data_IF_979161113142
#
_entry.id   IF_979161113142
#
_cell.length_a   1.000
_cell.length_b   1.000
_cell.length_c   1.000
_cell.angle_alpha   90.00
_cell.angle_beta   90.00
_cell.angle_gamma   90.00
#
_symmetry.space_group_name_H-M   'P 1'
#
loop_
_entity.id
_entity.type
_entity.pdbx_description
1 polymer ?
#
# COMPACT_ATOMS: atom_id res chain seq x y z
N UNK A 1 2.74 -8.89 15.33
CA UNK A 1 2.33 -9.94 14.99
C UNK A 1 3.50 -11.13 14.38
N UNK A 2 4.12 -10.95 13.53
CA UNK A 2 5.66 -11.88 13.40
C UNK A 2 5.95 -13.06 14.21
N UNK A 3 6.55 -11.75 15.33
CA UNK A 3 7.49 -11.93 16.29
C UNK A 3 6.43 -13.59 17.34
N UNK A 4 5.37 -12.96 17.45
CA UNK A 4 4.54 -13.97 18.70
C UNK A 4 3.79 -15.01 17.18
N UNK A 5 3.73 -15.06 15.99
CA UNK A 5 3.81 -16.22 14.92
C UNK A 5 4.82 -16.90 15.31
N UNK A 6 6.18 -16.49 14.78
CA UNK A 6 7.36 -17.30 14.67
C UNK A 6 7.87 -17.87 15.77
N UNK A 7 7.48 -17.50 17.09
CA UNK A 7 7.31 -17.59 18.62
C UNK A 7 6.42 -19.02 18.54
N UNK A 8 5.77 -19.12 18.00
CA UNK A 8 4.41 -19.89 17.81
C UNK A 8 5.06 -20.83 17.04
N UNK A 9 5.26 -20.83 15.87
CA UNK A 9 5.88 -21.83 15.28
C UNK A 9 7.15 -23.16 15.66
N UNK A 10 8.00 -21.90 16.37
CA UNK A 10 9.10 -22.98 17.20
C UNK A 10 8.54 -24.37 18.13
N UNK A 11 7.57 -23.67 18.64
CA UNK A 11 6.71 -24.05 19.56
C UNK A 11 6.21 -25.15 18.80
N UNK A 12 5.71 -25.40 18.09
CA UNK A 12 5.27 -26.18 17.43
C UNK A 12 6.04 -27.73 16.60
N UNK A 13 7.15 -26.82 16.42
CA UNK A 13 8.48 -27.46 15.18
C UNK A 13 9.66 -26.92 16.09
N UNK A 14 10.41 -27.63 17.20
CA UNK A 14 10.88 -27.16 18.43
C UNK A 14 12.80 -27.32 17.17
N UNK A 15 12.61 -27.83 16.03
CA UNK A 15 14.02 -28.06 15.53
C UNK A 15 14.13 -26.83 14.74
N UNK A 16 12.92 -26.15 14.65
CA UNK A 16 13.34 -24.84 13.25
C UNK A 16 13.50 -23.73 14.29
N UNK A 17 14.69 -22.83 14.01
CA UNK A 17 14.17 -21.36 15.00
C UNK A 17 14.31 -20.05 13.66
N UNK A 18 13.17 -19.07 13.71
CA UNK A 18 13.27 -18.32 12.70
C UNK A 18 13.55 -16.95 13.85
N UNK A 19 15.05 -16.09 12.73
CA UNK A 19 15.50 -15.30 13.76
C UNK A 19 14.40 -13.94 12.78
N UNK A 20 13.39 -12.81 13.44
CA UNK A 20 13.46 -11.91 12.31
C UNK A 20 14.45 -10.92 12.04
N UNK A 21 14.54 -10.60 10.99
CA UNK A 21 15.21 -9.16 10.77
C UNK A 21 14.67 -8.10 10.33
N UNK A 22 13.69 -7.12 11.37
CA UNK A 22 13.30 -6.26 11.66
C UNK A 22 13.97 -5.16 10.31
N UNK A 23 12.77 -4.65 9.31
CA UNK A 23 12.63 -3.03 8.82
C UNK A 23 11.68 -1.68 9.22
N UNK A 24 12.23 -0.80 9.53
CA UNK A 24 11.05 -0.33 10.59
C UNK A 24 10.15 0.59 9.42
N UNK A 25 9.21 1.32 9.72
CA UNK A 25 8.53 1.72 8.86
C UNK A 25 9.08 3.28 8.25
N UNK A 26 9.47 3.12 6.82
CA UNK A 26 9.93 3.92 6.35
C UNK A 26 11.13 3.74 6.39
N UNK A 27 11.96 3.06 6.68
CA UNK A 27 13.30 2.23 6.24
C UNK A 27 13.56 1.34 5.41
N UNK A 28 14.60 1.57 4.08
CA UNK A 28 14.39 1.03 3.25
C UNK A 28 14.73 -0.17 3.20
N UNK A 29 13.95 -1.04 2.64
CA UNK A 29 14.17 -2.47 2.59
C UNK A 29 15.50 -2.90 1.61
N UNK A 30 15.46 -2.14 0.44
CA UNK A 30 16.48 -2.33 -0.37
C UNK A 30 18.11 -2.10 -0.44
N UNK A 31 18.26 -1.19 0.68
CA UNK A 31 19.70 -1.02 0.99
C UNK A 31 19.83 -2.22 2.18
N UNK A 32 19.10 -2.04 3.38
CA UNK A 32 19.24 -3.72 3.82
C UNK A 32 19.50 -4.97 3.31
N UNK A 33 18.21 -5.28 2.95
CA UNK A 33 18.72 -6.63 1.47
C UNK A 33 20.14 -6.48 1.08
N UNK A 34 20.98 -5.41 0.49
CA UNK A 34 21.90 -5.01 -0.42
C UNK A 34 22.95 -5.32 0.36
N UNK A 35 23.18 -5.06 1.91
CA UNK A 35 23.94 -5.35 3.08
C UNK A 35 23.88 -6.63 3.41
N UNK A 36 23.00 -7.22 3.28
CA UNK A 36 22.79 -8.63 3.65
C UNK A 36 23.33 -9.47 2.64
N UNK A 37 23.25 -9.54 1.85
CA UNK A 37 23.29 -9.97 0.72
C UNK A 37 25.42 -9.72 0.15
N UNK A 38 25.39 -8.31 0.38
CA UNK A 38 27.01 -8.67 0.43
C UNK A 38 27.49 -8.67 1.37
N UNK A 39 26.99 -8.98 2.72
CA UNK A 39 27.42 -9.79 3.95
C UNK A 39 27.73 -11.12 3.84
N UNK A 40 26.83 -11.94 3.13
CA UNK A 40 26.95 -13.71 2.97
C UNK A 40 25.59 -13.82 4.09
N UNK A 41 24.68 -12.68 4.18
CA UNK A 41 23.78 -12.95 5.45
C UNK A 41 22.33 -12.78 5.25
N UNK A 42 22.37 -13.15 3.77
CA UNK A 42 20.62 -12.69 3.14
C UNK A 42 19.98 -13.94 3.94
N UNK A 43 18.61 -13.44 4.24
CA UNK A 43 17.75 -13.84 4.66
C UNK A 43 17.29 -15.35 4.44
N UNK A 44 16.39 -16.48 4.93
CA UNK A 44 15.78 -17.54 4.22
C UNK A 44 14.95 -17.41 3.61
N UNK A 45 13.95 -16.67 4.27
CA UNK A 45 12.70 -16.04 3.46
C UNK A 45 12.49 -14.53 3.72
N UNK A 46 11.63 -14.08 3.28
CA UNK A 46 11.81 -12.47 2.82
C UNK A 46 10.14 -12.15 2.69
N UNK A 47 10.00 -11.06 3.31
CA UNK A 47 8.58 -10.09 3.20
C UNK A 47 9.09 -9.16 2.20
N UNK A 48 8.86 -8.66 0.72
CA UNK A 48 9.42 -7.66 0.20
C UNK A 48 8.33 -7.64 -0.86
N UNK A 49 8.86 -6.52 -1.14
CA UNK A 49 7.97 -5.25 -2.06
C UNK A 49 7.99 -6.12 -3.40
N UNK A 50 7.19 -6.16 -4.70
CA UNK A 50 7.43 -7.09 -5.48
C UNK A 50 8.91 -6.10 -6.29
N UNK A 51 8.93 -4.93 -6.19
CA UNK A 51 10.61 -4.16 -6.90
C UNK A 51 11.77 -5.02 -6.50
N UNK A 52 11.93 -5.13 -5.30
CA UNK A 52 13.10 -6.36 -4.14
C UNK A 52 12.71 -7.75 -5.26
N UNK A 53 12.23 -8.58 -5.40
CA UNK A 53 11.42 -9.82 -6.25
C UNK A 53 12.01 -9.58 -7.74
N UNK A 54 11.83 -8.46 -8.22
CA UNK A 54 12.74 -8.58 -9.71
C UNK A 54 13.92 -7.95 -9.55
N UNK A 55 14.76 -7.15 -8.91
CA UNK A 55 16.09 -7.04 -8.39
C UNK A 55 16.87 -8.54 -7.98
N UNK A 56 16.43 -9.38 -6.93
CA UNK A 56 17.00 -10.48 -6.64
C UNK A 56 16.35 -11.49 -7.37
N UNK A 57 15.91 -11.33 -8.23
CA UNK A 57 14.82 -12.96 -8.83
C UNK A 57 16.44 -14.18 -9.01
N UNK A 58 16.98 -13.80 -9.21
CA UNK A 58 18.39 -14.46 -9.67
C UNK A 58 18.81 -15.51 -8.26
N UNK A 59 18.73 -15.11 -7.37
CA UNK A 59 18.66 -15.52 -5.80
C UNK A 59 17.68 -16.41 -5.04
N UNK A 60 16.62 -16.20 -5.71
CA UNK A 60 15.41 -16.58 -5.74
C UNK A 60 14.49 -17.80 -5.82
N UNK A 61 13.99 -18.70 -4.76
CA UNK A 61 13.71 -20.18 -5.23
C UNK A 61 11.93 -20.03 -5.77
N UNK A 62 12.07 -20.28 -7.01
CA UNK A 62 10.72 -20.76 -7.60
C UNK A 62 10.00 -21.84 -7.30
N UNK A 63 8.50 -21.06 -6.89
CA UNK A 63 7.85 -22.17 -6.60
C UNK A 63 6.79 -22.67 -7.44
N UNK A 64 6.86 -24.13 -7.16
CA UNK A 64 6.28 -25.14 -8.00
C UNK A 64 5.22 -25.45 -7.06
N UNK A 65 4.20 -26.60 -8.32
CA UNK A 65 3.55 -27.44 -7.23
C UNK A 65 3.57 -28.40 -6.46
N UNK A 66 5.23 -29.07 -7.54
CA UNK A 66 5.97 -30.09 -6.64
C UNK A 66 6.63 -29.43 -4.95
N UNK A 67 7.02 -27.93 -4.83
CA UNK A 67 7.63 -27.55 -3.70
C UNK A 67 7.20 -26.75 -2.99
N UNK A 68 5.61 -26.44 -3.50
CA UNK A 68 4.82 -25.23 -2.75
C UNK A 68 3.63 -25.75 -3.58
N UNK A 69 2.75 -27.14 -2.95
CA UNK A 69 1.98 -27.51 -3.53
C UNK A 69 0.28 -26.78 -2.70
N UNK A 70 0.92 -25.77 -1.41
CA UNK A 70 0.16 -25.04 -0.77
C UNK A 70 -0.43 -23.62 -1.69
N UNK A 71 0.22 -22.96 -2.51
CA UNK A 71 -0.10 -22.40 -3.18
C UNK A 71 -1.17 -22.62 -4.61
N UNK A 72 -2.10 -23.73 -4.28
CA UNK A 72 -3.32 -24.37 -5.60
C UNK A 72 -4.31 -23.56 -4.32
N UNK A 73 -4.28 -23.03 -3.16
CA UNK A 73 -5.07 -22.44 -2.49
C UNK A 73 -5.53 -21.12 -2.32
N UNK A 74 -4.36 -20.36 -3.09
CA UNK A 74 -4.45 -18.94 -3.58
C UNK A 74 -6.07 -18.86 -4.27
N UNK A 75 -6.30 -17.45 -4.42
CA UNK A 75 -7.47 -16.84 -4.62
C UNK A 75 -7.00 -16.82 -6.40
N UNK A 76 -8.10 -16.96 -6.98
CA UNK A 76 -7.36 -17.39 -8.75
C UNK A 76 -6.72 -15.83 -8.92
N UNK A 77 -5.87 -15.72 -9.03
CA UNK A 77 -5.32 -14.31 -9.82
C UNK A 77 -3.93 -13.87 -9.11
N UNK A 78 -4.11 -14.40 -7.38
CA UNK A 78 -3.55 -13.90 -6.54
C UNK A 78 -1.70 -13.78 -6.49
N UNK A 79 -1.52 -15.68 -7.78
CA UNK A 79 -0.52 -15.49 -7.65
C UNK A 79 0.38 -14.93 -9.04
N UNK A 80 -0.77 -14.37 -9.85
CA UNK A 80 -0.05 -13.47 -11.14
C UNK A 80 0.85 -12.54 -10.57
N UNK A 81 0.93 -11.82 -9.30
CA UNK A 81 1.19 -10.46 -8.83
C UNK A 81 2.25 -11.03 -8.52
N UNK A 82 2.91 -12.33 -7.89
CA UNK A 82 4.37 -12.92 -7.72
C UNK A 82 4.82 -13.61 -8.91
N UNK A 83 4.69 -13.50 -9.96
CA UNK A 83 4.88 -14.23 -11.14
C UNK A 83 5.87 -13.02 -12.00
N UNK A 84 7.12 -13.61 -12.05
CA UNK A 84 8.13 -12.30 -12.43
C UNK A 84 8.57 -13.67 -13.50
N UNK A 85 9.12 -13.00 -14.61
CA UNK A 85 9.36 -14.05 -16.04
C UNK A 85 8.84 -15.14 -16.54
N UNK A 86 7.65 -15.40 -15.93
CA UNK A 86 7.34 -17.01 -16.15
C UNK A 86 7.35 -17.79 -14.78
N UNK A 87 8.20 -17.11 -14.34
CA UNK A 87 8.04 -17.87 -12.45
C UNK A 87 7.87 -17.42 -11.19
N UNK A 88 6.96 -18.42 -10.75
CA UNK A 88 6.45 -17.92 -9.56
C UNK A 88 7.22 -17.83 -8.25
N UNK A 89 7.95 -16.55 -8.24
CA UNK A 89 9.41 -16.28 -7.30
C UNK A 89 8.55 -15.82 -5.72
N UNK A 90 7.48 -15.28 -5.81
CA UNK A 90 6.93 -14.43 -4.42
C UNK A 90 5.34 -15.02 -4.16
N UNK A 91 5.19 -15.98 -2.94
CA UNK A 91 3.83 -15.94 -2.58
C UNK A 91 3.20 -14.26 -1.78
N UNK A 92 1.65 -14.11 -2.82
CA UNK A 92 1.04 -12.98 -1.93
C UNK A 92 0.54 -13.61 -0.35
N UNK A 93 0.58 -12.74 0.74
CA UNK A 93 -0.31 -13.31 1.82
C UNK A 93 -1.67 -12.12 2.30
N UNK A 94 -1.15 -10.61 1.91
CA UNK A 94 -2.00 -9.74 2.28
C UNK A 94 -2.77 -9.04 0.66
N UNK A 95 -4.21 -8.98 1.09
CA UNK A 95 -4.92 -7.68 -0.12
C UNK A 95 -4.85 -6.50 1.15
N UNK A 96 -4.55 -5.63 0.38
CA UNK A 96 -4.46 -4.16 1.02
C UNK A 96 -4.95 -3.18 0.22
N UNK A 97 -5.42 -2.22 0.56
CA UNK A 97 -6.42 -0.77 -0.33
C UNK A 97 -5.67 0.25 0.52
N UNK A 98 -5.92 1.81 0.11
CA UNK A 98 -5.71 3.19 0.15
C UNK A 98 -6.67 3.98 -0.86
N UNK A 99 -6.66 4.98 0.30
CA UNK A 99 -7.63 6.04 -0.81
C UNK A 99 -7.46 7.15 0.69
N UNK A 100 -8.64 8.08 0.69
CA UNK A 100 -9.30 8.65 1.79
C UNK A 100 -9.65 7.64 2.62
N UNK A 101 -9.32 7.45 3.82
CA UNK A 101 -9.83 6.90 5.07
C UNK A 101 -10.77 8.05 5.51
N UNK A 102 -11.67 7.95 5.73
CA UNK A 102 -13.03 8.52 6.76
C UNK A 102 -13.45 7.83 7.72
N UNK A 103 -13.47 8.76 9.10
CA UNK A 103 -13.75 8.43 10.33
C UNK A 103 -15.58 8.53 10.62
N UNK A 104 -16.16 7.33 10.79
CA UNK A 104 -17.51 7.26 10.95
C UNK A 104 -18.19 8.20 11.31
N UNK A 105 -17.57 8.50 12.92
CA UNK A 105 -18.06 9.36 14.15
C UNK A 105 -18.03 10.73 13.66
N UNK A 106 -17.15 11.15 13.09
CA UNK A 106 -16.87 12.40 12.87
C UNK A 106 -17.61 12.75 11.46
N UNK A 107 -17.71 11.72 10.51
CA UNK A 107 -18.63 12.12 9.81
C UNK A 107 -20.23 11.88 9.86
N UNK A 108 -20.49 11.24 10.71
CA UNK A 108 -21.92 11.53 11.48
C UNK A 108 -22.38 12.58 12.37
N UNK A 109 -21.37 13.01 12.83
CA UNK A 109 -21.42 14.38 13.53
C UNK A 109 -21.85 15.12 13.11
N UNK A 110 -21.30 15.71 11.43
CA UNK A 110 -21.01 16.53 10.51
C UNK A 110 -22.21 16.36 9.64
N UNK A 111 -22.42 15.34 9.02
CA UNK A 111 -23.29 15.32 7.98
C UNK A 111 -24.57 14.80 8.25
N UNK A 112 -24.45 14.48 10.01
CA UNK A 112 -26.17 13.71 10.02
C UNK A 112 -25.86 12.27 10.06
N UNK A 113 -26.01 11.26 11.32
CA UNK A 113 -25.73 9.86 11.39
C UNK A 113 -26.73 9.30 9.86
N UNK A 114 -26.21 8.42 9.35
CA UNK A 114 -26.46 7.83 8.08
C UNK A 114 -26.67 8.09 6.91
N UNK A 115 -26.48 9.78 6.70
CA UNK A 115 -26.82 10.94 5.90
C UNK A 115 -25.53 10.49 5.00
N UNK A 116 -23.98 10.23 4.97
CA UNK A 116 -23.19 10.65 4.24
C UNK A 116 -22.86 9.11 3.13
N UNK A 117 -23.03 9.33 2.06
CA UNK A 117 -22.34 8.30 1.57
C UNK A 117 -20.87 8.63 0.20
N UNK A 118 -19.88 7.42 0.89
CA UNK A 118 -18.76 7.75 0.26
C UNK A 118 -18.72 8.23 -1.37
N UNK A 119 -19.63 7.23 -1.85
CA UNK A 119 -19.62 7.22 -3.53
C UNK A 119 -20.04 8.57 -3.93
N UNK A 120 -20.77 9.50 -3.44
CA UNK A 120 -21.09 10.72 -3.43
C UNK A 120 -19.99 11.79 -4.18
N UNK A 121 -18.67 11.23 -3.18
CA UNK A 121 -16.97 12.00 -3.56
C UNK A 121 -16.77 11.79 -4.54
N UNK A 122 -16.74 11.70 -6.34
CA UNK A 122 -16.41 10.99 -7.50
C UNK A 122 -16.16 12.69 -7.82
N UNK A 123 -15.95 13.42 -7.78
CA UNK A 123 -15.28 14.68 -8.50
C UNK A 123 -14.53 15.51 -7.45
N UNK A 124 -13.29 16.23 -7.76
CA UNK A 124 -13.06 17.29 -7.02
C UNK A 124 -13.71 18.42 -6.37
N UNK A 125 -14.81 18.80 -6.99
CA UNK A 125 -15.14 19.94 -6.23
C UNK A 125 -16.49 19.22 -5.05
N UNK A 126 -17.15 18.09 -5.20
CA UNK A 126 -17.24 17.40 -4.67
C UNK A 126 -16.71 16.90 -2.84
N UNK A 127 -15.28 16.97 -3.25
CA UNK A 127 -14.26 16.70 -2.40
C UNK A 127 -13.99 18.31 -1.70
N UNK A 128 -13.78 19.09 -2.40
CA UNK A 128 -14.12 20.13 -1.41
C UNK A 128 -15.08 20.53 -1.16
N UNK A 129 -16.70 20.52 -1.26
CA UNK A 129 -17.24 20.86 -0.48
C UNK A 129 -17.60 19.69 0.39
N UNK A 130 -16.99 18.67 0.79
CA UNK A 130 -16.97 17.74 2.14
C UNK A 130 -15.78 18.11 2.90
N UNK A 131 -14.59 18.86 2.66
CA UNK A 131 -13.87 19.52 3.00
C UNK A 131 -13.50 20.94 3.69
N UNK A 132 -15.33 21.85 2.99
CA UNK A 132 -15.24 23.05 3.90
C UNK A 132 -16.64 22.98 4.93
N UNK A 133 -17.47 21.51 4.22
CA UNK A 133 -18.57 21.14 5.43
C UNK A 133 -17.32 20.94 6.75
N UNK A 134 -16.41 20.38 6.96
CA UNK A 134 -15.75 19.83 8.04
C UNK A 134 -14.86 21.01 8.61
N UNK A 135 -14.19 22.39 7.62
CA UNK A 135 -13.29 22.93 8.47
C UNK A 135 -15.22 24.02 8.84
N UNK A 136 -16.24 23.84 8.17
CA UNK A 136 -17.45 24.90 9.17
C UNK A 136 -17.72 24.34 10.26
N UNK A 137 -17.52 22.91 10.57
CA UNK A 137 -18.02 22.26 11.69
C UNK A 137 -16.63 22.27 13.21
N UNK A 138 -15.55 23.08 12.73
CA UNK A 138 -14.47 23.07 13.28
C UNK A 138 -13.19 22.11 13.23
N UNK A 139 -13.53 21.47 12.25
CA UNK A 139 -12.81 19.77 12.26
C UNK A 139 -11.83 19.71 11.25
N UNK A 140 -11.09 19.55 10.83
CA UNK A 140 -9.67 19.32 9.71
C UNK A 140 -10.17 18.68 8.84
N UNK A 141 -10.18 18.87 7.83
CA UNK A 141 -11.36 17.98 6.88
C UNK A 141 -10.10 16.76 6.28
N UNK A 142 -8.84 16.53 6.38
CA UNK A 142 -7.69 16.04 6.07
C UNK A 142 -6.14 15.70 6.91
N UNK A 143 -5.80 14.84 6.89
CA UNK A 143 -4.80 14.61 7.12
C UNK A 143 -3.95 14.21 6.03
N UNK A 144 -2.46 14.47 5.54
CA UNK A 144 -1.37 13.86 5.29
C UNK A 144 -0.13 13.58 6.36
N UNK A 145 0.52 12.10 5.62
CA UNK A 145 1.52 11.71 6.66
C UNK A 145 2.92 12.41 5.75
N UNK A 146 3.34 13.07 6.13
CA UNK A 146 4.84 13.69 5.71
C UNK A 146 6.18 12.74 5.83
N UNK A 147 5.63 11.39 4.92
CA UNK A 147 6.35 10.93 4.11
C UNK A 147 6.92 10.63 3.05
N UNK A 148 7.98 9.82 2.73
CA UNK A 148 7.97 10.08 0.97
C UNK A 148 7.48 8.77 0.34
N UNK A 149 7.36 7.37 1.38
CA UNK A 149 6.71 6.51 1.18
C UNK A 149 4.87 6.31 0.84
N UNK A 150 4.50 7.70 1.77
CA UNK A 150 2.90 7.89 1.62
C UNK A 150 3.04 8.82 0.70
N UNK A 151 3.32 9.43 0.48
CA UNK A 151 3.42 10.71 -0.90
C UNK A 151 3.96 10.35 -2.28
N UNK A 152 5.43 9.72 -2.21
CA UNK A 152 5.71 9.42 -3.39
C UNK A 152 5.28 7.89 -3.79
N UNK A 153 5.31 6.92 -2.81
CA UNK A 153 4.91 5.06 -3.19
C UNK A 153 3.72 5.32 -3.12
N UNK A 154 2.41 5.88 -2.89
CA UNK A 154 0.76 5.99 -2.86
C UNK A 154 -0.03 7.23 -3.34
N UNK A 155 0.60 8.54 -3.24
CA UNK A 155 -0.27 9.39 -3.80
C UNK A 155 0.14 9.38 -5.40
N UNK A 156 1.35 9.82 -5.55
CA UNK A 156 2.13 10.08 -6.52
C UNK A 156 1.86 8.53 -7.69
N UNK A 157 1.75 7.02 -6.81
CA UNK A 157 1.78 6.01 -7.98
C UNK A 157 -0.14 6.23 -8.55
N UNK A 158 -0.84 6.96 -7.72
CA UNK A 158 -1.92 7.31 -8.76
C UNK A 158 -1.81 7.81 -10.25
N UNK A 159 -1.07 8.59 -10.53
CA UNK A 159 -0.85 9.20 -12.00
C UNK A 159 -0.28 7.80 -12.58
N UNK A 160 0.34 7.40 -12.27
CA UNK A 160 0.29 6.28 -13.12
C UNK A 160 -0.51 4.92 -13.62
N UNK A 161 -1.19 4.72 -12.27
CA UNK A 161 -2.23 3.71 -12.36
C UNK A 161 -3.66 3.54 -12.57
N UNK A 162 -4.12 4.84 -13.04
CA UNK A 162 -5.21 5.59 -13.53
C UNK A 162 -5.63 5.70 -14.93
N UNK A 163 -3.83 5.43 -15.49
CA UNK A 163 -3.84 5.52 -17.41
C UNK A 163 -4.73 4.63 -17.78
N UNK A 164 -5.26 3.39 -17.26
CA UNK A 164 -5.89 2.58 -17.69
C UNK A 164 -5.79 1.56 -16.40
N UNK A 165 -7.32 0.40 -16.48
CA UNK A 165 -7.22 -0.79 -15.45
C UNK A 165 -6.46 -1.68 -15.27
N UNK A 166 -5.26 -1.58 -16.38
CA UNK A 166 -4.47 -2.77 -16.75
C UNK A 166 -3.07 -2.14 -16.33
N UNK A 167 -2.10 -3.16 -15.96
CA UNK A 167 -0.64 -2.74 -15.39
C UNK A 167 -0.01 -1.85 -16.49
N UNK A 168 -0.02 -2.56 -17.96
CA UNK A 168 0.29 -1.92 -18.94
C UNK A 168 -0.14 -0.86 -19.19
N UNK A 169 -1.45 -0.44 -18.87
CA UNK A 169 -1.38 1.08 -19.39
C UNK A 169 -0.39 1.99 -18.23
N UNK A 170 0.11 1.63 -17.46
CA UNK A 170 0.52 2.76 -16.04
C UNK A 170 2.11 2.61 -16.76
N UNK A 171 2.38 1.16 -16.93
CA UNK A 171 4.09 1.08 -17.40
C UNK A 171 4.20 1.41 -18.52
N UNK A 172 3.26 1.76 -19.59
CA UNK A 172 3.28 2.15 -21.30
C UNK A 172 3.40 4.05 -20.87
N UNK A 173 2.78 4.61 -20.05
CA UNK A 173 2.62 5.93 -19.75
C UNK A 173 4.28 6.14 -19.45
N UNK A 174 4.99 5.42 -18.11
CA UNK A 174 6.13 5.24 -17.94
C UNK A 174 6.90 5.48 -18.77
N UNK A 175 6.85 4.13 -19.88
CA UNK A 175 8.04 3.83 -21.07
C UNK A 175 8.13 5.32 -21.54
N UNK A 176 6.91 6.20 -21.94
CA UNK A 176 7.04 7.40 -22.87
C UNK A 176 7.46 8.21 -22.30
N UNK A 177 7.81 8.56 -20.57
CA UNK A 177 8.19 9.37 -20.15
C UNK A 177 9.99 9.26 -19.99
N UNK A 178 9.97 7.80 -19.39
CA UNK A 178 11.71 7.29 -19.74
C UNK A 178 12.22 7.41 -21.49
N UNK A 179 11.69 7.62 -22.22
CA UNK A 179 11.70 7.43 -24.02
C UNK A 179 11.68 9.16 -23.78
N UNK A 180 11.20 10.22 -23.26
CA UNK A 180 11.22 12.04 -23.85
C UNK A 180 10.07 11.83 -24.75
N UNK A 181 9.08 10.73 -24.81
CA UNK A 181 8.10 10.87 -25.84
C UNK A 181 7.04 11.74 -25.63
N UNK A 182 6.89 11.99 -24.01
CA UNK A 182 6.03 12.34 -22.95
C UNK A 182 6.68 13.44 -21.61
N UNK A 183 6.20 14.41 -21.19
CA UNK A 183 6.51 14.91 -20.08
C UNK A 183 5.30 14.49 -19.20
N UNK A 184 5.53 14.38 -17.59
CA UNK A 184 4.18 14.11 -17.30
C UNK A 184 3.77 15.68 -16.92
N UNK A 185 3.88 16.72 -16.84
CA UNK A 185 3.33 17.96 -16.53
C UNK A 185 1.93 18.03 -17.47
N UNK A 186 2.41 17.42 -19.01
CA UNK A 186 1.70 17.25 -20.28
C UNK A 186 0.12 16.76 -19.68
N UNK A 187 0.58 15.38 -18.63
CA UNK A 187 -0.24 14.58 -18.52
C UNK A 187 -2.23 14.94 -17.66
N UNK A 188 -3.19 15.37 -18.23
CA UNK A 188 -3.97 15.44 -17.39
C UNK A 188 -4.62 15.15 -16.17
N UNK A 189 -4.38 13.80 -16.12
CA UNK A 189 -4.18 13.16 -14.89
C UNK A 189 -3.01 13.42 -13.53
N UNK A 190 -1.94 13.97 -14.04
CA UNK A 190 -1.11 14.34 -13.41
C UNK A 190 -1.36 15.91 -13.02
N UNK A 191 -1.92 16.32 -13.76
CA UNK A 191 -2.38 17.96 -13.23
C UNK A 191 -3.47 18.22 -12.44
N UNK A 192 -4.64 16.82 -12.49
CA UNK A 192 -5.43 16.65 -11.76
C UNK A 192 -5.66 16.21 -10.84
N UNK A 193 -4.33 15.01 -10.25
CA UNK A 193 -4.06 14.80 -9.47
C UNK A 193 -3.06 15.58 -7.93
N UNK A 194 -2.57 16.44 -8.84
CA UNK A 194 -1.43 17.45 -8.20
C UNK A 194 -2.84 19.17 -7.66
N UNK A 195 -3.83 19.28 -8.14
CA UNK A 195 -4.66 20.13 -7.85
C UNK A 195 -5.49 19.26 -6.90
N UNK A 196 -5.93 18.02 -6.57
CA UNK A 196 -6.40 17.37 -5.61
C UNK A 196 -5.88 16.96 -4.22
N UNK A 197 -4.45 17.31 -4.75
CA UNK A 197 -3.03 17.47 -3.74
C UNK A 197 -2.83 18.67 -3.39
N UNK A 198 -3.23 19.77 -3.78
CA UNK A 198 -2.98 21.12 -3.58
C UNK A 198 -4.46 21.59 -2.46
N UNK A 199 -5.65 20.56 -2.65
CA UNK A 199 -6.68 20.75 -2.40
C UNK A 199 -6.65 20.02 -0.72
N UNK A 200 -6.05 19.01 -1.05
CA UNK A 200 -5.51 18.09 0.43
C UNK A 200 -4.38 19.01 1.37
N UNK A 201 -3.89 19.57 1.03
CA UNK A 201 -2.52 20.32 1.16
C UNK A 201 -3.29 21.61 2.31
N UNK A 202 -4.29 22.75 1.10
CA UNK A 202 -4.56 23.48 2.07
C UNK A 202 -5.14 23.13 3.58
N UNK A 203 -6.37 21.65 3.58
CA UNK A 203 -6.79 21.51 4.23
C UNK A 203 -6.35 20.40 5.51
N UNK A 204 -5.17 20.07 5.41
CA UNK A 204 -4.28 19.41 6.08
C UNK A 204 -4.05 19.44 7.80
N UNK A 205 -4.25 18.79 8.82
CA UNK A 205 -3.98 18.64 9.73
C UNK A 205 -2.98 19.17 10.38
N UNK A 206 -1.89 18.44 9.43
CA UNK A 206 -0.36 18.98 9.83
C UNK A 206 0.31 19.72 9.01
N UNK A 207 -0.76 20.91 8.52
CA UNK A 207 -0.40 22.10 7.73
C UNK A 207 0.88 22.55 8.18
N UNK A 208 0.93 23.23 9.91
CA UNK A 208 2.21 24.01 10.30
C UNK A 208 3.63 22.95 10.60
N UNK A 209 2.92 22.02 10.16
CA UNK A 209 4.15 20.98 10.09
C UNK A 209 4.44 19.37 9.21
N UNK A 210 3.93 19.98 8.01
CA UNK A 210 3.34 19.14 7.13
C UNK A 210 4.46 18.12 6.37
N UNK A 211 5.93 18.17 6.99
CA UNK A 211 6.98 16.82 7.23
C UNK A 211 6.84 16.05 8.42
N UNK A 212 5.69 16.41 9.34
CA UNK A 212 6.06 15.34 10.45
C UNK A 212 5.41 13.68 9.57
N UNK A 213 6.55 12.87 9.93
CA UNK A 213 6.22 11.59 9.71
C UNK A 213 6.23 10.67 10.99
N UNK A 214 5.15 11.20 12.03
CA UNK A 214 5.37 10.14 13.22
C UNK A 214 3.98 9.29 12.74
N UNK A 215 4.11 8.08 12.04
CA UNK A 215 2.65 7.26 12.01
C UNK A 215 2.12 7.22 12.86
N UNK A 216 2.44 6.90 14.83
CA UNK A 216 1.56 6.57 15.06
C UNK A 216 1.07 7.60 15.95
N UNK A 217 1.23 9.09 16.23
CA UNK A 217 0.89 10.39 16.41
C UNK A 217 -0.23 10.40 15.36
N UNK A 218 -0.04 10.34 13.82
CA UNK A 218 -1.20 10.52 12.66
C UNK A 218 -2.45 9.58 12.92
N UNK A 219 -2.00 8.11 13.32
CA UNK A 219 -2.83 7.27 13.31
C UNK A 219 -3.71 7.19 14.60
N UNK A 220 -3.20 7.99 15.88
CA UNK A 220 -3.75 8.35 16.85
C UNK A 220 -4.77 9.47 17.15
N UNK A 221 -3.97 10.62 16.08
CA UNK A 221 -5.32 11.69 15.92
C UNK A 221 -5.92 11.27 15.16
N UNK A 222 -5.84 10.36 14.48
CA UNK A 222 -7.13 10.13 13.20
C UNK A 222 -8.27 9.66 13.92
N UNK A 223 -7.66 8.83 14.56
CA UNK A 223 -8.86 7.69 15.32
C UNK A 223 -9.56 8.17 16.80
N UNK A 224 -8.49 9.08 17.14
CA UNK A 224 -9.45 10.22 18.18
C UNK A 224 -10.76 11.26 17.36
N UNK A 225 -10.51 11.25 16.26
CA UNK A 225 -11.22 11.90 15.21
C UNK A 225 -11.32 13.26 15.13
N UNK A 226 -9.63 13.91 15.39
CA UNK A 226 -8.91 14.81 15.35
C UNK A 226 -8.98 15.75 13.43
N UNK A 227 -9.09 14.86 12.91
CA UNK A 227 -9.41 15.06 11.30
C UNK A 227 -10.77 14.01 11.00
N UNK A 228 -11.37 14.77 9.76
CA UNK A 228 -12.50 13.78 9.40
C UNK A 228 -12.40 12.58 8.42
N UNK A 229 -10.62 12.83 7.50
CA UNK A 229 -10.23 11.89 6.35
C UNK A 229 -8.36 11.96 6.81
N UNK A 230 -8.29 10.88 6.52
CA UNK A 230 -6.71 10.88 6.21
C UNK A 230 -6.41 10.05 4.69
N UNK A 231 -5.51 10.19 4.31
CA UNK A 231 -4.73 9.73 3.18
C UNK A 231 -3.58 8.10 3.37
N UNK A 232 -4.44 7.49 3.77
CA UNK A 232 -3.60 6.12 3.71
C UNK A 232 -4.37 4.79 3.52
N UNK A 233 -4.50 3.46 4.09
CA UNK A 233 -4.51 2.62 3.74
C UNK A 233 -4.70 2.02 4.91
N UNK A 234 -5.61 0.71 4.84
CA UNK A 234 -6.12 -0.22 6.04
C UNK A 234 -4.94 -0.71 6.80
N UNK A 235 -3.79 -0.84 6.03
CA UNK A 235 -2.53 -1.87 7.27
C UNK A 235 -2.55 -0.19 8.44
N UNK A 236 -3.27 0.91 8.43
CA UNK A 236 -3.10 1.78 9.49
C UNK A 236 -4.01 0.82 10.72
N UNK A 237 -4.78 -0.16 10.91
CA UNK A 237 -5.33 -0.99 11.61
C UNK A 237 -4.50 -1.73 12.32
N UNK A 238 -3.29 -2.01 12.07
CA UNK A 238 -2.27 -2.46 12.76
C UNK A 238 -1.85 -2.12 13.62
N UNK A 239 -1.84 -0.61 13.68
CA UNK A 239 -1.28 0.30 14.94
C UNK A 239 -2.91 0.63 15.67
N UNK A 240 -3.67 0.59 15.00
CA UNK A 240 -5.04 1.40 15.95
C UNK A 240 -5.62 -0.16 16.76
N UNK A 241 -5.44 -1.37 16.34
CA UNK A 241 -5.72 -2.54 17.35
C UNK A 241 -4.74 -2.57 18.39
N UNK A 242 -3.85 -2.05 18.68
CA UNK A 242 -3.34 -1.85 19.85
C UNK A 242 -3.59 -0.62 20.87
N UNK A 243 -4.29 -0.04 20.36
CA UNK A 243 -4.60 1.86 21.30
C UNK A 243 -6.36 1.32 21.63
N UNK A 244 -6.62 2.09 22.98
CA UNK A 244 -7.10 1.87 23.73
C UNK A 244 -8.29 3.30 23.44
N UNK A 245 -9.65 3.35 23.89
CA UNK A 245 -10.30 4.98 23.77
C UNK A 245 -10.29 5.39 22.65
N UNK A 246 -10.44 4.85 21.42
CA UNK A 246 -10.50 5.61 19.62
C UNK A 246 -11.52 4.78 19.46
N UNK A 247 -11.56 5.76 18.20
CA UNK A 247 -13.00 4.99 17.23
C UNK A 247 -12.67 3.75 16.28
N UNK A 248 -13.17 2.97 15.78
CA UNK A 248 -13.19 1.56 15.39
C UNK A 248 -13.86 1.36 13.56
N UNK A 249 -14.60 2.34 13.46
CA UNK A 249 -15.62 2.38 12.42
C UNK A 249 -15.29 3.61 11.57
N UNK A 250 -14.52 2.94 10.39
CA UNK A 250 -14.22 3.45 9.01
C UNK A 250 -14.65 3.32 7.92
N UNK A 251 -13.92 4.11 6.87
CA UNK A 251 -14.60 3.25 5.59
C UNK A 251 -13.55 4.55 4.55
N UNK A 252 -13.51 3.83 2.89
CA UNK A 252 -12.94 4.78 2.69
C UNK A 252 -13.54 6.01 1.39
N UNK A 253 -13.33 6.81 0.81
CA UNK A 253 -13.63 8.10 0.13
C UNK A 253 -12.53 7.58 -1.39
N UNK A 254 -13.19 7.74 -2.20
CA UNK A 254 -12.14 7.86 -3.39
C UNK A 254 -11.20 9.14 -3.81
N UNK A 255 -10.48 9.10 -3.99
CA UNK A 255 -9.50 10.41 -4.75
C UNK A 255 -9.51 10.79 -6.15
N UNK A 256 -10.77 11.41 -6.19
CA UNK A 256 -10.71 11.88 -7.78
C UNK A 256 -9.55 12.91 -8.30
N UNK A 257 -9.38 12.72 -9.16
CA UNK A 257 -8.47 13.41 -10.36
C UNK A 257 -8.97 14.71 -10.94
N UNK A 258 -10.48 14.42 -11.20
CA UNK A 258 -10.78 15.47 -12.13
C UNK A 258 -12.42 15.62 -11.89
N UNK A 259 -13.34 16.78 -12.24
CA UNK A 259 -14.79 16.65 -12.34
C UNK A 259 -15.72 16.53 -13.01
N UNK A 260 -14.99 15.27 -13.60
CA UNK A 260 -16.17 14.20 -14.52
C UNK A 260 -16.01 12.66 -14.10
N UNK A 261 -17.21 12.63 -13.36
CA UNK A 261 -17.34 11.44 -12.10
C UNK A 261 -17.00 10.12 -13.33
N UNK A 262 -17.34 10.25 -14.60
CA UNK A 262 -17.20 9.19 -15.35
C UNK A 262 -15.50 8.44 -15.52
N UNK A 263 -14.74 9.35 -15.63
CA UNK A 263 -13.44 9.21 -15.63
C UNK A 263 -12.87 7.88 -14.20
N UNK A 264 -12.23 7.20 -14.87
CA UNK A 264 -11.54 6.00 -14.14
C UNK A 264 -10.75 6.42 -13.33
N UNK A 265 -10.77 6.16 -11.91
CA UNK A 265 -10.01 6.77 -10.67
C UNK A 265 -10.78 7.80 -9.55
N UNK A 266 -11.67 8.46 -10.14
CA UNK A 266 -12.60 9.15 -9.68
C UNK A 266 -13.44 8.17 -8.59
N UNK A 267 -13.89 6.91 -8.72
CA UNK A 267 -15.07 6.79 -8.08
C UNK A 267 -14.37 4.85 -7.45
N UNK A 268 -13.07 5.06 -7.84
CA UNK A 268 -12.16 3.34 -7.41
C UNK A 268 -11.81 3.93 -6.24
N UNK A 269 -10.91 2.89 -5.32
CA UNK A 269 -10.04 2.85 -3.96
C UNK A 269 -9.04 2.19 -4.67
N UNK A 270 -7.55 2.24 -4.40
CA UNK A 270 -6.49 1.29 -4.39
C UNK A 270 -6.93 -0.03 -3.79
N UNK A 271 -6.69 -1.27 -4.54
CA UNK A 271 -6.71 -2.38 -3.72
C UNK A 271 -5.52 -3.19 -4.54
N UNK A 272 -4.53 -3.83 -3.81
CA UNK A 272 -2.95 -4.32 -4.05
C UNK A 272 -2.72 -5.66 -3.31
N UNK A 273 -1.68 -6.52 -4.11
CA UNK A 273 -1.07 -7.12 -3.26
C UNK A 273 0.67 -6.47 -3.27
N UNK A 274 0.89 -5.88 -2.05
CA UNK A 274 1.18 -4.89 -2.02
C UNK A 274 3.18 -5.96 -1.83
N UNK A 275 3.08 -6.85 -0.80
CA UNK A 275 4.28 -7.24 -0.96
C UNK A 275 4.20 -9.17 -0.99
N UNK A 276 5.18 -9.75 -1.20
CA UNK A 276 5.61 -11.12 -1.33
C UNK A 276 6.44 -11.79 -0.51
N UNK A 277 5.68 -13.46 0.23
CA UNK A 277 7.07 -13.92 0.70
C UNK A 277 8.22 -14.52 -0.36
N UNK A 278 9.35 -14.66 -0.39
CA UNK A 278 10.09 -15.16 -1.35
C UNK A 278 11.21 -16.31 -0.79
N UNK A 279 11.62 -17.17 -1.05
CA UNK A 279 12.79 -18.46 -0.43
C UNK A 279 13.91 -18.29 -0.86
N UNK A 280 15.51 -17.27 -0.70
CA UNK A 280 16.51 -17.63 -1.03
C UNK A 280 17.27 -18.62 -1.07
N UNK A 281 16.93 -19.25 -2.50
CA UNK A 281 18.17 -20.23 -2.52
C UNK A 281 19.72 -19.76 -2.66
N UNK A 282 20.40 -18.43 -2.75
CA UNK A 282 22.00 -18.64 -3.18
C UNK A 282 22.63 -18.73 -2.38
N UNK A 283 22.24 -18.33 -0.71
CA UNK A 283 22.90 -18.19 0.58
C UNK A 283 21.96 -19.16 2.07
N UNK A 284 21.48 -19.84 1.12
CA UNK A 284 20.77 -20.56 2.44
C UNK A 284 21.39 -22.15 1.64
N UNK A 285 21.22 -23.36 2.71
CA UNK A 285 21.38 -25.14 2.71
C UNK A 285 19.58 -24.95 2.30
N UNK A 286 19.94 -26.51 1.50
CA UNK A 286 18.34 -26.89 0.92
C UNK A 286 17.64 -27.50 2.25
N UNK A 287 17.94 -27.63 3.65
CA UNK A 287 17.52 -27.73 4.66
C UNK A 287 16.69 -26.76 5.09
N UNK A 288 17.15 -25.92 4.81
CA UNK A 288 16.96 -24.31 5.22
C UNK A 288 15.82 -23.64 4.65
N UNK A 289 15.81 -24.10 3.06
CA UNK A 289 14.93 -23.81 2.19
C UNK A 289 13.65 -24.41 2.11
N UNK A 290 13.71 -25.69 2.75
CA UNK A 290 12.71 -26.45 2.92
C UNK A 290 11.65 -25.98 4.21
N UNK A 291 12.41 -25.89 5.11
CA UNK A 291 12.42 -25.06 6.29
C UNK A 291 11.26 -24.33 6.44
N UNK A 292 11.96 -22.94 5.46
CA UNK A 292 10.68 -22.03 4.75
C UNK A 292 9.99 -22.65 4.44
N UNK A 293 9.68 -23.49 3.40
CA UNK A 293 8.59 -23.48 2.38
C UNK A 293 7.74 -24.49 3.18
N UNK A 294 8.52 -24.99 4.45
CA UNK A 294 7.14 -25.83 5.54
C UNK A 294 6.46 -24.57 6.38
N UNK A 295 7.03 -23.74 6.74
CA UNK A 295 6.81 -22.43 7.42
C UNK A 295 5.56 -21.52 6.78
N UNK A 296 5.94 -21.37 5.31
CA UNK A 296 5.19 -20.61 4.87
C UNK A 296 3.77 -21.38 4.24
N UNK A 297 3.76 -22.53 3.96
CA UNK A 297 2.56 -23.16 3.69
C UNK A 297 2.11 -23.11 5.24
N UNK A 298 2.57 -23.43 6.66
CA UNK A 298 1.79 -23.35 7.57
C UNK A 298 1.27 -21.96 8.05
N UNK A 299 2.35 -21.08 7.44
CA UNK A 299 1.78 -19.70 8.12
C UNK A 299 0.33 -18.86 7.17
N UNK A 300 0.46 -19.44 5.75
CA UNK A 300 -0.37 -18.98 4.73
C UNK A 300 -1.66 -19.74 4.37
N UNK A 301 -1.82 -21.03 4.91
CA UNK A 301 -2.99 -22.04 4.36
C UNK A 301 -3.03 -22.76 5.61
N UNK A 302 -2.52 -22.78 6.73
CA UNK A 302 -3.15 -23.58 7.94
C UNK A 302 -3.44 -22.53 8.49
N UNK A 303 -5.26 -22.91 9.85
CA UNK A 303 -5.83 -21.95 10.35
C UNK A 303 -5.39 -21.35 11.63
N UNK A 304 -4.40 -21.73 12.03
CA UNK A 304 -3.39 -21.43 13.32
C UNK A 304 -2.39 -20.39 12.60
N UNK A 305 -1.67 -20.60 11.83
CA UNK A 305 -1.38 -19.50 10.78
C UNK A 305 -1.59 -18.19 10.18
N UNK A 306 -2.72 -18.73 9.49
CA UNK A 306 -4.13 -17.58 9.29
C UNK A 306 -4.23 -16.94 10.03
N UNK A 307 -4.76 -17.25 11.51
CA UNK A 307 -5.22 -16.41 12.83
C UNK A 307 -4.46 -15.19 13.01
N UNK A 308 -2.97 -15.34 12.94
CA UNK A 308 -2.06 -14.16 13.11
C UNK A 308 -2.44 -12.70 12.28
N UNK A 309 -2.63 -13.36 10.97
CA UNK A 309 -2.67 -11.96 9.88
C UNK A 309 -4.37 -11.60 9.95
N UNK A 310 -4.90 -12.98 10.44
CA UNK A 310 -6.87 -12.08 10.54
C UNK A 310 -6.85 -11.50 12.03
N UNK A 311 -6.09 -11.74 12.74
CA UNK A 311 -6.08 -10.66 14.23
C UNK A 311 -4.91 -9.55 13.95
N UNK A 312 -4.79 -9.53 12.71
CA UNK A 312 -3.32 -7.80 12.25
C UNK A 312 -4.64 -7.32 11.72
N UNK A 313 -5.75 -7.81 11.28
CA UNK A 313 -6.92 -6.93 10.20
C UNK A 313 -6.87 -7.33 8.97
N UNK A 314 -5.60 -8.25 8.23
CA UNK A 314 -5.33 -8.53 6.90
C UNK A 314 -6.60 -9.42 6.27
N UNK A 315 -7.25 -9.03 5.11
CA UNK A 315 -7.35 -10.17 4.15
C UNK A 315 -6.41 -10.74 3.85
N UNK A 316 -6.30 -11.87 3.64
CA UNK A 316 -5.45 -12.86 2.96
C UNK A 316 -6.02 -13.73 1.47
N UNK A 317 -5.57 -13.98 0.53
CA UNK A 317 -5.89 -14.08 -0.79
C UNK A 317 -5.92 -15.64 -0.82
N UNK A 318 -6.45 -16.26 0.11
CA UNK A 318 -6.53 -17.96 0.13
C UNK A 318 -7.61 -18.15 0.11
N UNK A 319 -8.34 -19.55 -0.20
CA UNK A 319 -10.05 -20.04 -0.41
C UNK A 319 -10.26 -20.85 0.63
N UNK A 320 -9.31 -20.82 1.17
CA UNK A 320 -9.04 -21.55 2.68
C UNK A 320 -9.31 -20.93 4.23
N UNK A 321 -8.82 -19.61 3.89
CA UNK A 321 -9.55 -18.51 4.97
C UNK A 321 -11.48 -18.89 5.40
N UNK A 322 -10.97 -19.05 6.98
CA UNK A 322 -12.59 -19.34 7.34
C UNK A 322 -13.36 -18.23 7.00
N UNK A 323 -14.75 -18.65 6.99
CA UNK A 323 -15.45 -17.92 6.62
C UNK A 323 -16.43 -17.20 7.59
N UNK A 324 -16.47 -17.12 8.59
CA UNK A 324 -16.99 -16.82 10.38
C UNK A 324 -16.08 -15.62 10.32
N UNK A 325 -14.68 -14.89 9.71
CA UNK A 325 -14.20 -13.85 10.21
C UNK A 325 -15.12 -12.23 10.30
N UNK A 326 -15.21 -12.08 10.95
CA UNK A 326 -15.46 -10.74 10.88
C UNK A 326 -14.53 -9.40 10.96
N UNK A 327 -14.45 -8.77 9.90
CA UNK A 327 -13.47 -8.18 9.23
C UNK A 327 -13.52 -6.69 9.89
N UNK A 328 -12.32 -6.08 10.25
CA UNK A 328 -12.55 -4.56 10.78
C UNK A 328 -12.95 -3.51 9.66
N UNK A 329 -13.36 -2.36 9.80
CA UNK A 329 -14.59 -1.73 8.54
C UNK A 329 -13.46 -1.19 7.69
N UNK A 330 -12.22 -0.97 7.89
CA UNK A 330 -11.56 -0.29 6.85
C UNK A 330 -11.22 -1.43 5.48
N UNK A 331 -11.13 -2.90 5.76
CA UNK A 331 -11.08 -3.91 5.03
C UNK A 331 -12.55 -4.81 4.57
N UNK A 332 -13.16 -4.35 5.47
CA UNK A 332 -14.64 -4.28 4.77
C UNK A 332 -15.23 -3.55 3.59
N UNK A 333 -14.57 -2.22 4.09
CA UNK A 333 -14.63 -1.47 3.03
C UNK A 333 -14.00 -1.36 1.40
N UNK A 334 -13.39 -1.78 1.64
CA UNK A 334 -12.19 -2.29 0.77
C UNK A 334 -12.80 -3.49 -0.51
N UNK A 335 -13.22 -4.71 0.37
CA UNK A 335 -14.13 -5.81 -0.12
C UNK A 335 -15.39 -5.63 -0.60
N UNK A 336 -16.19 -4.21 -0.32
CA UNK A 336 -17.08 -3.26 -0.95
C UNK A 336 -16.82 -2.99 -1.92
N UNK A 337 -15.87 -1.59 -2.12
CA UNK A 337 -15.65 -1.25 -3.72
C UNK A 337 -15.43 -2.53 -4.77
N UNK A 338 -14.38 -3.75 -4.30
CA UNK A 338 -14.17 -5.07 -4.79
C UNK A 338 -15.33 -5.59 -5.51
N UNK A 339 -16.05 -5.98 -5.05
CA UNK A 339 -17.56 -6.84 -4.94
C UNK A 339 -17.98 -5.64 -6.36
N UNK A 340 -17.89 -4.13 -6.18
CA UNK A 340 -18.38 -3.68 -6.89
C UNK A 340 -17.83 -3.26 -8.53
N UNK A 341 -16.48 -3.62 -8.11
CA UNK A 341 -15.80 -3.75 -9.59
C UNK A 341 -14.99 -1.98 -9.24
N UNK A 342 -14.81 -1.44 -8.47
CA UNK A 342 -14.44 -0.19 -8.10
C UNK A 342 -13.28 0.15 -7.59
N UNK A 343 -12.16 -0.50 -8.33
CA UNK A 343 -10.87 -0.77 -7.92
C UNK A 343 -10.09 -0.20 -8.58
N UNK A 344 -9.08 0.47 -8.43
CA UNK A 344 -7.70 0.74 -8.56
C UNK A 344 -6.33 -0.55 -8.74
N UNK A 345 -6.00 -0.65 -9.74
CA UNK A 345 -5.27 -2.16 -9.80
C UNK A 345 -3.50 -1.09 -9.92
N UNK A 346 -2.72 -1.39 -8.58
CA UNK A 346 -1.67 -0.49 -8.64
C UNK A 346 -0.57 -1.67 -8.98
N UNK A 347 -1.07 -2.54 -10.33
CA UNK A 347 0.03 -3.32 -10.44
C UNK A 347 1.74 -2.44 -11.15
N UNK A 348 1.38 -1.32 -11.35
CA UNK A 348 1.87 -0.63 -12.59
C UNK A 348 2.84 -0.38 -11.02
N UNK A 349 2.76 -0.48 -9.52
CA UNK A 349 3.65 -0.03 -8.29
C UNK A 349 4.79 -1.28 -8.60
N UNK A 350 4.82 -2.78 -9.17
CA UNK A 350 5.80 -3.42 -9.53
C UNK A 350 6.88 -3.17 -10.34
N UNK A 351 6.77 -1.67 -11.02
CA UNK A 351 7.92 -1.73 -12.20
C UNK A 351 7.98 0.10 -11.64
N UNK A 352 7.60 0.55 -10.25
CA UNK A 352 8.22 1.68 -9.66
C UNK A 352 8.48 1.21 -8.73
N UNK A 353 9.85 0.56 -9.18
CA UNK A 353 10.88 -0.30 -7.98
C UNK A 353 12.06 0.51 -7.38
N UNK A 354 12.35 0.23 -6.51
CA UNK A 354 13.60 0.87 -5.60
C UNK A 354 14.00 2.32 -4.88
N UNK A 355 14.64 3.13 -5.42
CA UNK A 355 14.68 4.19 -4.79
C UNK A 355 13.71 4.96 -6.07
N UNK A 356 12.64 4.98 -6.57
CA UNK A 356 11.70 5.93 -7.52
C UNK A 356 10.85 6.63 -6.42
N UNK A 357 10.42 5.82 -5.46
CA UNK A 357 9.45 6.06 -4.43
C UNK A 357 10.14 7.29 -3.45
N UNK A 358 11.27 6.77 -2.95
CA UNK A 358 12.32 7.28 -2.11
C UNK A 358 12.51 8.96 -3.16
N UNK A 359 12.96 9.24 -4.49
CA UNK A 359 13.72 10.28 -5.00
C UNK A 359 12.25 10.85 -5.27
N UNK A 360 10.94 10.30 -5.85
CA UNK A 360 9.76 11.61 -6.69
C UNK A 360 8.89 11.41 -4.92
N UNK A 361 9.11 10.83 -3.97
CA UNK A 361 8.69 11.09 -2.42
C UNK A 361 9.58 11.89 -2.30
N UNK A 362 10.53 12.21 -1.91
CA UNK A 362 11.82 13.33 -1.46
C UNK A 362 11.13 14.86 -2.44
N UNK A 363 10.70 14.53 -3.69
CA UNK A 363 10.39 15.51 -4.50
C UNK A 363 8.67 15.86 -3.96
N UNK A 364 7.93 15.28 -3.65
CA UNK A 364 6.92 15.46 -3.09
C UNK A 364 6.45 16.35 -1.94
N UNK A 365 7.48 15.90 -1.25
CA UNK A 365 8.01 16.60 0.16
C UNK A 365 8.59 17.70 0.27
N UNK A 366 9.02 17.90 -0.58
CA UNK A 366 9.78 19.54 -1.20
C UNK A 366 9.09 20.31 -1.62
N UNK A 367 7.65 19.76 -2.41
CA UNK A 367 6.29 20.20 -3.52
C UNK A 367 5.71 20.62 -2.06
N UNK A 368 5.40 19.45 -1.05
CA UNK A 368 4.00 19.83 0.13
C UNK A 368 4.80 20.75 1.13
N UNK A 369 6.42 21.39 1.24
CA UNK A 369 6.97 22.04 1.99
C UNK A 369 6.72 23.47 1.39
N UNK A 370 6.32 23.34 0.30
CA UNK A 370 6.34 24.77 -0.84
C UNK A 370 7.48 25.18 -1.38
N UNK A 371 8.69 24.57 -0.78
CA UNK A 371 10.52 24.37 -1.40
C UNK A 371 10.87 23.95 -2.80
N UNK A 372 9.24 23.69 -3.65
CA UNK A 372 9.61 23.88 -5.46
C UNK A 372 8.09 23.89 -5.70
N UNK A 373 7.98 24.40 -6.74
CA UNK A 373 6.89 24.57 -7.46
C UNK A 373 6.54 23.50 -8.31
N UNK A 374 4.91 23.51 -8.86
CA UNK A 374 4.89 22.53 -9.93
C UNK A 374 5.57 21.91 -11.24
N UNK A 375 6.15 23.38 -11.97
CA UNK A 375 6.85 22.96 -12.53
C UNK A 375 8.16 22.46 -12.38
N UNK A 376 8.38 22.55 -11.44
CA UNK A 376 10.11 21.91 -11.11
C UNK A 376 9.99 20.79 -9.96
N UNK A 377 8.80 20.46 -9.75
CA UNK A 377 8.01 19.01 -9.45
C UNK A 377 8.08 17.95 -10.63
N UNK A 378 7.74 18.41 -11.40
CA UNK A 378 7.57 17.35 -12.71
C UNK A 378 8.58 17.50 -13.51
N UNK A 379 9.42 18.38 -13.54
CA UNK A 379 10.61 18.41 -14.11
C UNK A 379 11.07 17.03 -13.47
N UNK A 380 11.65 17.44 -12.22
CA UNK A 380 12.11 16.29 -11.18
C UNK A 380 11.55 14.97 -11.18
N UNK A 381 10.90 14.74 -11.37
CA UNK A 381 9.88 13.46 -11.76
C UNK A 381 9.84 13.03 -13.11
N UNK A 382 10.29 13.83 -14.39
CA UNK A 382 10.91 13.48 -15.63
C UNK A 382 11.99 13.04 -15.53
N UNK A 383 13.15 14.37 -15.21
CA UNK A 383 14.60 13.80 -15.06
C UNK A 383 15.06 12.57 -14.34
N UNK A 384 13.89 11.93 -13.21
CA UNK A 384 14.23 10.55 -12.52
C UNK A 384 14.29 9.55 -13.34
N UNK A 385 12.91 9.47 -14.08
CA UNK A 385 12.59 8.58 -15.16
C UNK A 385 13.38 8.60 -16.25
N UNK A 386 13.70 9.55 -16.74
CA UNK A 386 14.64 9.54 -18.07
C UNK A 386 15.97 9.11 -17.16
N UNK A 387 16.69 9.01 -16.02
CA UNK A 387 17.58 8.52 -15.38
C UNK A 387 17.87 7.05 -15.29
N UNK A 388 16.71 6.39 -15.35
CA UNK A 388 16.53 4.71 -15.84
C UNK A 388 16.13 4.47 -16.67
N UNK A 389 17.22 3.75 -17.08
CA UNK A 389 17.03 2.79 -18.71
C UNK A 389 16.43 1.77 -18.32
#
# INVERSE_FOLDING_TARGET
MFENMFKRYNELYPHVTIELIPTGIGEGQQEKLQSLYASGNAPTFMNVDPANVIEYQDHLLEFTEENAPWLSLATDGAVDGGTFDGKVLGAPWSVQGYALLYNKRVVDEIFGKGNFDPASINTRDALEEFFEKCEAAGVPATMLHGANWSLGGHYLTLVYAVQGPKTEDGTGFIDKIKSGEVNIEDSPIFQGYMDTFDLLAKYNYNKSDPLVADFNRDAQAFAEGKCATFFMGDWLWTTLVTMENIDTEYGFIPVPWSNDPSLYGNSEVVMVLPKFQCINKSQNTPEQQQAALDALGWMLTEPEGQQFFLDAGFYMPYKNVRDDIEYNSMTTSIAEYAQKGKTINLGVFSYISGDVWTETGNLMLKYLAGAIDRDELAKGINDYWRSIR
#
